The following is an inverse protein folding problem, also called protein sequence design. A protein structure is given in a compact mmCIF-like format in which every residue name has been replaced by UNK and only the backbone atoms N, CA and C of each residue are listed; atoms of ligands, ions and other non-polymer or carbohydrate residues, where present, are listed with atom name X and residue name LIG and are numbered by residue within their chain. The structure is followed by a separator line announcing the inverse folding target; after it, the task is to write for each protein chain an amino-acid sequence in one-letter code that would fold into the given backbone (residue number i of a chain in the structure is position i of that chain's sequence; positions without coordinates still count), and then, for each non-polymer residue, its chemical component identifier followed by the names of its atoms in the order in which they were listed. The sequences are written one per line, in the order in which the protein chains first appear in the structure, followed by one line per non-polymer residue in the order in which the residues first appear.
data_IF_787463582299
#
_entry.id   IF_787463582299
#
_cell.length_a   1.000
_cell.length_b   1.000
_cell.length_c   1.000
_cell.angle_alpha   90.00
_cell.angle_beta   90.00
_cell.angle_gamma   90.00
#
_symmetry.space_group_name_H-M   'P 1'
#
loop_
_entity.id
_entity.type
_entity.pdbx_description
1 polymer ?
#
# COMPACT_ATOMS: atom_id res chain seq x y z
N UNK A 1 25.61 27.42 6.65
CA UNK A 1 25.74 25.80 6.31
C UNK A 1 25.48 25.76 5.03
N UNK A 2 26.19 24.95 4.64
CA UNK A 2 26.49 24.38 2.95
C UNK A 2 25.56 22.94 2.88
N UNK A 3 24.40 23.46 2.05
CA UNK A 3 23.60 22.24 1.67
C UNK A 3 24.22 21.57 0.71
N UNK A 4 24.68 19.90 1.18
CA UNK A 4 25.48 19.41 -0.05
C UNK A 4 24.64 19.13 -0.99
N UNK A 5 24.10 20.10 -2.33
CA UNK A 5 23.52 19.76 -3.49
C UNK A 5 23.79 18.54 -4.00
N UNK A 6 22.92 17.41 -4.32
CA UNK A 6 22.86 16.71 -5.08
C UNK A 6 22.40 15.41 -4.80
N UNK A 7 22.83 14.87 -3.55
CA UNK A 7 22.41 13.29 -3.12
C UNK A 7 21.21 12.52 -2.49
N UNK A 8 20.61 13.65 -1.93
CA UNK A 8 19.14 13.99 -1.08
C UNK A 8 18.11 12.92 -1.84
N UNK A 9 17.14 12.28 -1.59
CA UNK A 9 15.71 11.86 -1.91
C UNK A 9 15.14 12.70 -1.89
N UNK A 10 14.64 14.07 -1.25
CA UNK A 10 14.23 14.97 -0.89
C UNK A 10 14.63 16.00 -2.38
N UNK A 11 16.05 16.20 -2.77
CA UNK A 11 16.79 16.89 -3.80
C UNK A 11 15.77 16.80 -5.05
N UNK A 12 16.12 15.25 -5.59
CA UNK A 12 15.42 14.39 -6.38
C UNK A 12 13.87 14.21 -6.83
N UNK A 13 13.42 14.13 -5.28
CA UNK A 13 11.76 14.36 -5.62
C UNK A 13 11.44 16.07 -5.92
N UNK A 14 11.42 16.91 -5.32
CA UNK A 14 11.99 17.80 -5.71
C UNK A 14 11.81 18.86 -7.25
N UNK A 15 12.80 17.93 -7.72
CA UNK A 15 13.53 18.35 -8.99
C UNK A 15 12.87 17.67 -10.34
N UNK A 16 12.72 15.77 -10.07
CA UNK A 16 12.10 14.98 -11.27
C UNK A 16 11.04 14.25 -10.37
N UNK A 17 10.44 14.20 -9.26
CA UNK A 17 9.53 13.73 -8.86
C UNK A 17 7.96 13.86 -9.41
N UNK A 18 7.06 13.49 -10.09
CA UNK A 18 5.72 13.81 -10.37
C UNK A 18 4.58 13.68 -9.13
N UNK A 19 3.78 14.38 -8.78
CA UNK A 19 3.17 14.32 -7.81
C UNK A 19 2.65 13.00 -7.43
N UNK A 20 2.23 12.17 -8.29
CA UNK A 20 2.15 10.61 -7.60
C UNK A 20 3.43 10.24 -7.03
N UNK A 21 4.37 10.07 -7.69
CA UNK A 21 5.89 9.86 -6.94
C UNK A 21 6.11 10.05 -5.37
N UNK A 22 5.64 11.64 -5.66
CA UNK A 22 5.89 12.15 -4.23
C UNK A 22 5.03 11.68 -3.27
N UNK A 23 3.89 11.89 -3.67
CA UNK A 23 2.66 11.35 -2.81
C UNK A 23 3.10 9.57 -2.46
N UNK A 24 2.99 8.87 -3.08
CA UNK A 24 3.94 7.15 -3.13
C UNK A 24 4.84 7.41 -1.74
N UNK A 25 5.88 8.13 -2.26
CA UNK A 25 6.98 8.16 -1.24
C UNK A 25 7.08 8.86 -0.02
N UNK A 26 6.07 10.06 0.15
CA UNK A 26 5.18 10.28 1.60
C UNK A 26 4.34 9.73 2.18
N UNK A 27 3.96 8.54 1.95
CA UNK A 27 2.90 7.84 2.06
C UNK A 27 3.96 6.61 3.09
N UNK A 28 4.32 5.93 2.29
CA UNK A 28 5.31 5.04 2.54
C UNK A 28 6.61 5.39 3.80
N UNK A 29 7.40 6.58 4.11
CA UNK A 29 7.44 7.15 4.71
C UNK A 29 6.54 7.32 6.17
N UNK A 30 5.37 8.01 6.40
CA UNK A 30 4.43 7.61 7.36
C UNK A 30 4.22 6.85 7.65
N UNK A 31 4.06 5.59 7.22
CA UNK A 31 3.58 4.16 7.22
C UNK A 31 5.01 3.88 8.28
N UNK A 32 5.97 3.26 7.44
CA UNK A 32 7.57 3.06 8.07
C UNK A 32 7.82 3.96 9.63
N UNK A 33 7.15 5.19 9.58
CA UNK A 33 7.83 6.20 10.78
C UNK A 33 6.70 5.84 12.15
N UNK A 34 5.33 5.70 11.67
CA UNK A 34 4.27 5.00 12.22
C UNK A 34 4.60 3.83 13.16
N UNK A 35 5.33 2.88 12.40
CA UNK A 35 5.43 1.46 12.80
C UNK A 35 6.70 1.75 13.87
N UNK A 36 7.93 2.44 13.12
CA UNK A 36 8.94 2.73 14.07
C UNK A 36 8.79 3.36 15.32
N UNK A 37 7.43 4.30 15.51
CA UNK A 37 7.27 5.12 16.78
C UNK A 37 6.78 3.79 17.78
N UNK A 38 5.62 2.88 17.26
CA UNK A 38 5.32 2.16 17.90
C UNK A 38 6.18 0.71 18.74
N UNK A 39 7.62 0.58 18.26
CA UNK A 39 8.43 -0.55 18.08
C UNK A 39 9.41 -0.15 19.01
N UNK A 40 9.41 1.61 19.26
CA UNK A 40 9.65 2.79 20.45
C UNK A 40 9.12 2.64 21.80
N UNK A 41 8.08 2.65 21.35
CA UNK A 41 6.72 2.59 22.65
C UNK A 41 6.39 1.24 23.28
N UNK A 42 6.81 0.60 22.67
CA UNK A 42 6.72 -1.32 23.06
C UNK A 42 8.10 -1.53 23.50
N UNK A 43 9.53 -0.96 23.02
CA UNK A 43 10.39 -1.77 23.66
C UNK A 43 11.15 -2.42 22.71
N UNK A 44 10.33 -2.37 21.16
CA UNK A 44 11.03 -3.69 20.59
C UNK A 44 12.21 -3.02 19.56
N UNK A 45 13.00 -3.25 19.78
CA UNK A 45 14.36 -2.67 19.04
C UNK A 45 15.37 -3.84 17.63
N UNK A 46 14.26 -5.08 17.93
CA UNK A 46 14.80 -5.48 16.51
C UNK A 46 13.88 -5.90 15.29
N UNK A 47 14.20 -5.91 13.97
CA UNK A 47 13.21 -6.34 12.21
C UNK A 47 12.69 -7.51 12.81
N UNK A 48 13.22 -8.75 13.14
CA UNK A 48 13.52 -9.64 13.65
C UNK A 48 12.17 -10.14 14.74
N UNK A 49 12.00 -9.31 16.04
CA UNK A 49 11.26 -9.16 16.64
C UNK A 49 10.14 -8.38 16.10
N UNK A 50 10.01 -7.89 15.32
CA UNK A 50 8.73 -7.18 14.65
C UNK A 50 8.03 -8.23 13.96
N UNK A 51 8.90 -8.96 13.06
CA UNK A 51 8.67 -10.27 11.84
C UNK A 51 8.02 -10.76 12.80
N UNK A 52 8.29 -11.67 14.10
CA UNK A 52 7.45 -12.53 14.88
C UNK A 52 6.27 -12.30 15.31
N UNK A 53 6.18 -10.75 15.88
CA UNK A 53 4.82 -10.05 15.97
C UNK A 53 3.57 -10.51 14.89
N UNK A 54 4.36 -9.86 13.95
CA UNK A 54 3.76 -9.95 12.69
C UNK A 54 3.50 -11.43 11.76
N UNK A 55 4.34 -12.33 12.15
CA UNK A 55 4.23 -13.76 11.95
C UNK A 55 4.40 -13.48 10.45
N UNK A 56 5.41 -12.36 10.38
CA UNK A 56 5.88 -12.89 8.88
C UNK A 56 7.79 -13.02 8.39
N UNK A 57 7.88 -13.38 7.29
CA UNK A 57 9.27 -13.72 7.41
C UNK A 57 10.29 -12.17 7.31
N UNK A 58 11.13 -12.29 7.88
CA UNK A 58 12.01 -11.21 8.15
C UNK A 58 12.52 -10.11 6.45
N UNK A 59 12.91 -11.19 6.26
CA UNK A 59 13.40 -10.07 4.43
C UNK A 59 11.86 -9.60 4.19
N UNK A 60 11.15 -9.61 4.18
CA UNK A 60 10.17 -9.09 3.81
C UNK A 60 9.92 -8.21 4.68
N UNK A 61 9.69 -8.08 6.29
CA UNK A 61 9.64 -6.92 6.85
C UNK A 61 10.52 -5.86 6.62
N UNK A 62 11.70 -6.84 6.49
CA UNK A 62 12.75 -5.40 5.95
C UNK A 62 12.75 -4.56 4.91
N UNK A 63 12.60 -4.75 3.74
CA UNK A 63 11.96 -4.79 2.73
C UNK A 63 10.87 -3.53 2.49
N UNK A 64 9.69 -3.77 3.78
CA UNK A 64 8.83 -2.46 4.12
C UNK A 64 9.63 -1.50 5.05
N UNK A 65 10.83 -1.94 5.57
CA UNK A 65 10.82 -1.19 7.24
C UNK A 65 11.99 0.10 6.10
N UNK A 66 12.94 -0.74 5.14
CA UNK A 66 14.16 0.28 4.45
C UNK A 66 13.08 1.12 3.32
N UNK A 67 12.02 0.60 3.10
CA UNK A 67 11.26 1.86 1.62
C UNK A 67 11.43 0.80 0.58
N UNK A 68 12.60 0.04 0.38
CA UNK A 68 12.45 -0.59 -0.66
C UNK A 68 11.03 -1.58 -1.52
N UNK A 69 10.03 -1.88 -0.50
CA UNK A 69 8.83 -2.24 -0.98
C UNK A 69 7.59 -1.44 -0.29
N UNK A 70 6.79 -1.12 -1.27
CA UNK A 70 5.99 -0.11 -1.02
C UNK A 70 4.87 -1.47 -0.07
N UNK A 71 4.14 -0.78 1.01
CA UNK A 71 3.12 -1.55 1.70
C UNK A 71 1.97 -1.61 0.94
N UNK A 72 1.30 -2.85 0.93
CA UNK A 72 0.05 -2.89 0.37
C UNK A 72 -1.38 -2.58 1.33
N UNK A 73 -2.62 -2.04 0.75
CA UNK A 73 -3.41 -1.99 1.50
C UNK A 73 -3.85 -2.87 2.30
N UNK A 74 -3.85 -3.91 2.08
CA UNK A 74 -4.35 -5.67 2.66
C UNK A 74 -3.29 -5.78 3.64
N UNK A 75 -1.82 -5.46 3.31
CA UNK A 75 -0.78 -5.35 4.65
C UNK A 75 -0.68 -4.58 5.64
N UNK A 76 -1.30 -3.06 5.39
CA UNK A 76 -1.40 -2.41 5.69
C UNK A 76 -2.35 -2.69 6.77
N UNK A 77 -3.68 -2.77 6.67
CA UNK A 77 -4.65 -3.39 7.47
C UNK A 77 -4.58 -4.74 8.59
N UNK A 78 -3.49 -5.26 7.59
CA UNK A 78 -3.06 -6.91 8.73
C UNK A 78 -2.02 -6.20 9.95
N UNK A 79 -1.19 -4.85 9.36
CA UNK A 79 -0.43 -4.68 10.32
C UNK A 79 -0.97 -4.05 11.67
N UNK A 80 -2.26 -2.97 11.20
CA UNK A 80 -3.15 -2.26 12.37
C UNK A 80 -3.93 -3.41 13.31
N UNK A 81 -4.23 -4.27 12.32
CA UNK A 81 -5.16 -5.76 13.42
C UNK A 81 -4.09 -6.34 14.51
N UNK A 82 -2.75 -6.63 13.82
CA UNK A 82 -1.61 -7.08 14.48
C UNK A 82 -0.91 -6.04 16.02
N UNK A 83 -0.66 -4.92 15.70
CA UNK A 83 0.02 -3.76 16.49
C UNK A 83 -1.32 -3.11 17.45
N UNK A 84 -2.85 -3.14 16.59
CA UNK A 84 -3.98 -2.52 17.51
C UNK A 84 -3.18 -1.03 17.00
N UNK A 85 -2.58 -0.58 16.02
CA UNK A 85 -2.32 0.73 15.70
C UNK A 85 -3.09 1.27 14.76
N UNK A 86 -3.63 2.61 14.33
CA UNK A 86 -4.28 3.40 12.99
C UNK A 86 -2.43 3.67 12.31
N UNK A 87 -2.46 3.36 11.16
CA UNK A 87 -1.78 3.46 10.04
C UNK A 87 -2.57 4.36 9.11
N UNK A 88 -3.57 4.31 9.16
CA UNK A 88 -4.51 5.13 7.44
C UNK A 88 -5.38 5.82 8.40
N UNK A 89 -5.32 7.02 8.20
CA UNK A 89 -6.09 7.79 8.58
C UNK A 89 -7.56 7.79 7.64
N UNK A 90 -9.02 7.83 8.21
CA UNK A 90 -9.59 7.81 7.64
C UNK A 90 -10.14 9.57 7.40
N UNK A 91 -10.02 10.23 6.43
CA UNK A 91 -10.20 11.05 6.02
C UNK A 91 -11.64 11.75 6.81
N UNK A 92 -11.53 13.20 7.68
CA UNK A 92 -12.84 13.56 8.22
C UNK A 92 -13.66 13.57 7.15
N UNK A 93 -14.75 12.93 6.80
CA UNK A 93 -15.57 13.66 6.02
C UNK A 93 -15.66 14.79 5.79
N UNK A 94 -15.07 15.20 4.32
CA UNK A 94 -15.58 16.78 3.94
C UNK A 94 -16.91 16.39 3.64
N UNK A 95 -18.12 17.22 4.63
CA UNK A 95 -19.20 17.49 4.26
C UNK A 95 -19.22 19.08 3.51
N UNK A 96 -18.45 18.24 2.06
CA UNK A 96 -18.83 19.31 1.09
C UNK A 96 -20.62 19.22 1.07
N UNK A 97 -20.71 20.97 0.76
CA UNK A 97 -22.26 21.17 0.67
C UNK A 97 -22.65 20.41 -0.61
N UNK A 98 -21.99 19.27 -1.26
CA UNK A 98 -22.11 18.95 -3.01
C UNK A 98 -23.02 17.68 -2.50
N UNK A 99 -23.87 17.60 -3.09
CA UNK A 99 -25.29 16.20 -3.36
C UNK A 99 -24.13 15.14 -3.27
N UNK A 100 -24.94 13.85 -2.89
CA UNK A 100 -23.83 12.72 -2.64
C UNK A 100 -24.13 12.17 -4.38
N UNK A 101 -23.11 11.78 -4.82
CA UNK A 101 -23.09 11.24 -5.99
C UNK A 101 -23.68 9.57 -5.73
N UNK A 102 -25.58 9.87 -6.01
CA UNK A 102 -25.87 8.38 -6.11
C UNK A 102 -25.68 7.61 -7.35
N UNK A 103 -24.54 6.53 -6.75
CA UNK A 103 -24.26 5.42 -7.75
C UNK A 103 -25.39 4.49 -7.65
N UNK A 104 -25.74 4.99 -8.85
CA UNK A 104 -27.41 3.98 -8.79
C UNK A 104 -26.77 2.90 -9.59
N UNK A 105 -26.73 1.69 -9.11
CA UNK A 105 -26.37 0.47 -9.68
C UNK A 105 -27.42 -0.26 -10.42
N UNK A 106 -27.24 -0.13 -11.57
CA UNK A 106 -28.71 -0.98 -12.29
C UNK A 106 -28.07 -1.98 -12.42
N UNK A 107 -28.86 -2.87 -11.65
CA UNK A 107 -29.11 -4.26 -12.06
C UNK A 107 -29.97 -4.41 -12.73
N UNK A 108 -29.14 -4.47 -14.19
CA UNK A 108 -29.56 -5.13 -15.18
C UNK A 108 -29.70 -7.35 -14.98
N UNK A 109 -31.20 -7.45 -14.46
CA UNK A 109 -31.55 -8.40 -14.12
C UNK A 109 -31.40 -9.69 -15.59
N UNK A 110 -30.20 -10.34 -15.49
CA UNK A 110 -29.41 -11.30 -16.55
C UNK A 110 -29.70 -12.23 -15.86
N UNK A 111 -30.33 -13.38 -15.49
CA UNK A 111 -30.41 -14.71 -15.39
C UNK A 111 -29.43 -14.91 -14.15
N UNK A 112 -30.56 -15.91 -13.64
CA UNK A 112 -29.58 -17.07 -12.78
C UNK A 112 -28.48 -17.81 -13.76
N UNK A 113 -27.46 -17.98 -13.67
CA UNK A 113 -26.29 -19.00 -13.95
C UNK A 113 -25.86 -19.71 -12.11
N UNK A 114 -26.50 -20.41 -12.34
CA UNK A 114 -26.08 -21.63 -11.77
C UNK A 114 -24.52 -22.01 -11.53
N UNK A 115 -23.88 -22.31 -10.40
CA UNK A 115 -22.20 -22.84 -9.92
C UNK A 115 -21.79 -23.73 -11.21
N UNK A 116 -22.35 -23.86 -12.12
CA UNK A 116 -21.64 -25.05 -13.00
C UNK A 116 -21.33 -25.09 -14.24
N UNK A 117 -21.15 -23.42 -14.54
CA UNK A 117 -20.59 -23.28 -15.44
C UNK A 117 -19.37 -22.22 -15.81
N UNK A 118 -18.24 -22.79 -14.50
CA UNK A 118 -17.09 -22.68 -14.72
C UNK A 118 -16.26 -23.67 -15.54
N UNK A 119 -16.38 -23.26 -16.55
CA UNK A 119 -15.44 -24.25 -17.90
C UNK A 119 -14.23 -23.10 -17.88
N UNK A 120 -12.90 -23.65 -17.06
CA UNK A 120 -11.90 -24.14 -17.55
C UNK A 120 -11.41 -23.29 -19.22
N UNK A 121 -11.43 -22.27 -19.64
CA UNK A 121 -10.55 -21.60 -20.73
C UNK A 121 -9.24 -20.98 -20.36
N UNK A 122 -8.10 -21.38 -19.53
CA UNK A 122 -6.81 -21.34 -19.84
C UNK A 122 -6.45 -21.35 -21.47
N UNK A 123 -6.43 -20.27 -22.25
CA UNK A 123 -5.88 -20.20 -23.45
C UNK A 123 -5.19 -18.72 -23.81
N UNK A 124 -3.46 -18.92 -23.14
CA UNK A 124 -2.56 -18.53 -23.57
C UNK A 124 -2.15 -18.18 -25.15
N UNK A 125 -2.03 -17.28 -25.66
CA UNK A 125 -2.07 -17.28 -27.15
C UNK A 125 -0.11 -16.52 -27.37
N UNK A 126 0.52 -17.50 -27.20
CA UNK A 126 1.71 -16.81 -27.82
C UNK A 126 1.81 -15.89 -29.42
N UNK A 127 2.39 -14.88 -29.48
CA UNK A 127 2.54 -14.08 -30.73
C UNK A 127 3.99 -15.48 -31.54
N UNK A 128 3.78 -16.14 -31.96
CA UNK A 128 4.76 -16.54 -32.62
C UNK A 128 5.53 -15.54 -34.09
N UNK A 129 6.27 -14.46 -34.25
CA UNK A 129 6.86 -13.79 -35.09
C UNK A 129 7.41 -14.79 -36.22
N UNK A 130 6.64 -14.84 -37.33
CA UNK A 130 7.31 -15.15 -38.99
C UNK A 130 7.73 -13.77 -39.23
N UNK A 131 8.93 -13.71 -40.22
CA UNK A 131 10.08 -14.76 -40.85
C UNK A 131 11.08 -14.25 -40.39
#
# INVERSE_FOLDING_TARGET
MKKNKGNSITDWLETKGDAITRRMVENNFYYIDRITQYMNDQGITSISELARILNKEQPQVYRWMSGEQNITSQTLAYIELKLKIRLVEQGKEQRSNQQPIILSLDYNNRSQKSDSDYQENNTISYAAGTC
#
